data_IF_604955662085
#
_entry.id   IF_604955662085
#
_cell.length_a   1.000
_cell.length_b   1.000
_cell.length_c   1.000
_cell.angle_alpha   90.00
_cell.angle_beta   90.00
_cell.angle_gamma   90.00
#
_symmetry.space_group_name_H-M   'P 1'
#
loop_
_entity.id
_entity.type
_entity.pdbx_description
1 polymer ?
#
# COMPACT_ATOMS: atom_id res chain seq x y z
N UNK A 1 21.15 46.21 9.69
CA UNK A 1 21.22 45.20 9.05
C UNK A 1 21.83 44.00 9.72
N UNK A 2 21.31 42.94 10.21
CA UNK A 2 21.58 42.42 11.14
C UNK A 2 22.54 40.77 10.14
N UNK A 3 23.70 40.18 10.54
CA UNK A 3 24.48 39.42 10.48
C UNK A 3 23.87 38.01 10.53
N UNK A 4 23.02 37.69 9.76
CA UNK A 4 22.65 36.19 10.10
C UNK A 4 22.94 34.96 8.46
N UNK A 5 23.35 35.48 7.49
CA UNK A 5 23.32 34.40 6.66
C UNK A 5 24.56 33.85 6.08
N UNK A 6 25.22 33.70 7.28
CA UNK A 6 26.58 32.77 7.66
C UNK A 6 26.59 31.23 8.30
N UNK A 7 25.59 30.77 7.65
CA UNK A 7 25.49 29.33 8.18
C UNK A 7 25.07 27.95 7.44
N UNK A 8 24.30 28.80 6.23
CA UNK A 8 23.57 27.39 5.79
C UNK A 8 24.68 26.57 4.57
N UNK A 9 24.73 25.46 5.15
CA UNK A 9 25.27 24.01 4.86
C UNK A 9 24.27 24.01 3.42
N UNK A 10 25.24 23.37 2.12
CA UNK A 10 24.79 23.01 1.02
C UNK A 10 23.49 21.43 1.69
N UNK A 11 23.82 20.77 2.85
CA UNK A 11 22.77 20.11 3.24
C UNK A 11 21.43 20.02 3.46
N UNK A 12 21.29 21.75 4.15
CA UNK A 12 20.34 21.89 4.27
C UNK A 12 18.68 21.75 3.59
N UNK A 13 19.20 22.12 2.15
CA UNK A 13 18.30 21.71 0.76
C UNK A 13 17.88 20.00 0.48
N UNK A 14 18.39 19.02 1.70
CA UNK A 14 17.99 17.85 1.41
C UNK A 14 17.39 17.09 2.83
N UNK A 15 16.23 18.16 2.83
CA UNK A 15 15.40 17.32 4.35
C UNK A 15 14.10 17.56 4.28
N UNK A 16 13.25 16.36 2.80
CA UNK A 16 11.57 16.42 2.75
C UNK A 16 11.62 16.49 4.12
N UNK A 17 10.43 17.14 4.25
CA UNK A 17 9.61 17.21 5.70
C UNK A 17 8.88 15.46 5.68
N UNK A 18 9.45 14.50 5.35
CA UNK A 18 8.87 13.41 5.20
C UNK A 18 9.27 12.55 6.22
N UNK A 19 8.93 12.18 7.62
CA UNK A 19 9.38 10.81 8.25
C UNK A 19 9.36 9.53 7.41
N UNK A 20 11.06 9.51 7.05
CA UNK A 20 11.38 8.41 6.47
C UNK A 20 11.04 7.24 7.94
N UNK A 21 11.03 5.99 7.37
CA UNK A 21 11.37 4.77 8.19
C UNK A 21 12.59 4.72 8.94
N UNK A 22 12.22 4.60 10.08
CA UNK A 22 13.68 4.80 10.84
C UNK A 22 14.13 3.28 11.11
N UNK A 23 15.12 2.83 11.60
CA UNK A 23 15.49 1.70 11.97
C UNK A 23 14.69 1.11 12.93
N UNK A 24 14.42 1.73 13.84
CA UNK A 24 13.14 1.06 14.61
C UNK A 24 11.67 0.28 14.14
N UNK A 25 11.37 1.08 13.04
CA UNK A 25 10.03 0.72 12.34
C UNK A 25 10.44 -0.46 11.52
N UNK A 26 11.16 -0.93 11.18
CA UNK A 26 11.44 -2.30 10.64
C UNK A 26 10.85 -3.46 11.23
N UNK A 27 10.54 -4.05 12.24
CA UNK A 27 9.83 -4.81 12.85
C UNK A 27 8.39 -4.89 12.94
N UNK A 28 7.52 -3.10 12.41
CA UNK A 28 6.34 -3.14 12.31
C UNK A 28 6.10 -3.00 10.94
N UNK A 29 7.17 -2.74 9.66
CA UNK A 29 6.92 -3.04 8.43
C UNK A 29 6.93 -4.47 8.16
N UNK A 30 7.87 -5.19 9.25
CA UNK A 30 7.78 -6.67 8.72
C UNK A 30 6.69 -7.77 9.18
N UNK A 31 5.99 -7.20 10.59
CA UNK A 31 4.46 -7.51 10.49
C UNK A 31 3.47 -6.79 9.37
N UNK A 32 3.25 -5.83 8.86
CA UNK A 32 2.63 -5.56 8.01
C UNK A 32 2.87 -6.25 6.91
N UNK A 33 4.02 -6.29 6.39
CA UNK A 33 4.21 -7.07 5.01
C UNK A 33 3.52 -8.62 5.46
N UNK A 34 3.54 -9.22 6.23
CA UNK A 34 3.28 -10.77 6.74
C UNK A 34 1.82 -10.44 6.77
N UNK A 35 1.35 -9.98 7.54
CA UNK A 35 -0.12 -9.20 7.52
C UNK A 35 -0.67 -9.11 5.74
N UNK A 36 -0.27 -8.35 5.04
CA UNK A 36 -0.70 -8.54 3.58
C UNK A 36 -0.43 -9.48 2.90
N UNK A 37 0.95 -10.39 2.99
CA UNK A 37 1.00 -11.44 2.56
C UNK A 37 -0.37 -12.52 3.07
N UNK A 38 -0.47 -12.60 4.14
CA UNK A 38 -1.91 -13.38 4.73
C UNK A 38 -3.25 -12.98 3.52
N UNK A 39 -3.14 -11.70 3.66
CA UNK A 39 -4.72 -11.53 3.10
C UNK A 39 -5.00 -11.95 1.38
N UNK A 40 -3.09 -11.88 1.04
CA UNK A 40 -3.60 -11.85 -0.22
C UNK A 40 -3.54 -13.51 -0.84
N UNK A 41 -2.67 -14.55 0.21
CA UNK A 41 -3.38 -15.62 0.13
C UNK A 41 -4.65 -15.93 0.38
N UNK A 42 -5.68 -15.55 0.95
CA UNK A 42 -6.86 -15.38 1.44
C UNK A 42 -7.86 -15.42 -0.14
N UNK A 43 -7.20 -13.56 -0.65
CA UNK A 43 -7.85 -12.84 -1.41
C UNK A 43 -7.68 -14.49 -2.75
N UNK A 44 -6.66 -15.20 -2.74
CA UNK A 44 -5.84 -15.87 -4.21
C UNK A 44 -7.04 -17.52 -4.11
N UNK A 45 -7.21 -17.58 -2.59
CA UNK A 45 -7.73 -19.05 -1.98
C UNK A 45 -9.45 -19.27 -2.50
N UNK A 46 -9.70 -17.85 -1.91
CA UNK A 46 -11.12 -17.35 -2.35
C UNK A 46 -11.69 -17.73 -3.90
N UNK A 47 -10.30 -16.86 -4.74
CA UNK A 47 -11.02 -17.02 -6.09
C UNK A 47 -10.81 -18.67 -6.69
N UNK A 48 -9.55 -19.32 -6.09
CA UNK A 48 -9.76 -20.39 -6.77
C UNK A 48 -10.91 -21.19 -6.55
N UNK A 49 -11.59 -21.20 -5.04
CA UNK A 49 -12.50 -21.49 -4.74
C UNK A 49 -13.73 -21.59 -5.20
N UNK A 50 -14.05 -20.21 -5.87
CA UNK A 50 -14.92 -19.14 -7.04
C UNK A 50 -14.99 -20.15 -8.07
N UNK A 51 -14.10 -20.24 -8.77
CA UNK A 51 -13.91 -20.89 -10.22
C UNK A 51 -13.80 -21.92 -9.85
N UNK A 52 -13.76 -22.88 -8.66
CA UNK A 52 -14.24 -24.09 -8.59
C UNK A 52 -15.60 -24.37 -8.98
N UNK A 53 -16.10 -23.48 -7.62
CA UNK A 53 -17.66 -23.77 -7.51
C UNK A 53 -18.36 -23.29 -8.85
N UNK A 54 -18.14 -22.91 -9.73
CA UNK A 54 -18.73 -21.84 -11.05
C UNK A 54 -18.58 -23.27 -11.86
N UNK A 55 -16.90 -23.61 -11.93
CA UNK A 55 -16.79 -25.18 -12.89
C UNK A 55 -17.71 -26.40 -12.74
N UNK A 56 -18.34 -26.46 -11.24
CA UNK A 56 -19.74 -27.32 -10.38
C UNK A 56 -20.40 -27.29 -10.97
N UNK A 57 -21.04 -26.22 -11.46
CA UNK A 57 -22.07 -25.37 -11.94
C UNK A 57 -22.57 -25.62 -13.76
N UNK A 58 -20.89 -25.87 -14.12
CA UNK A 58 -21.04 -26.06 -15.57
C UNK A 58 -20.51 -24.78 -16.28
N UNK A 59 -20.19 -23.85 -15.53
CA UNK A 59 -19.31 -22.34 -16.07
C UNK A 59 -18.06 -22.34 -15.66
N UNK A 60 -17.50 -23.14 -16.67
CA UNK A 60 -15.56 -22.55 -16.36
C UNK A 60 -14.95 -21.09 -17.08
N UNK A 61 -14.80 -21.03 -16.14
CA UNK A 61 -14.16 -19.24 -16.26
C UNK A 61 -12.90 -19.06 -16.66
N UNK A 62 -12.07 -20.36 -16.67
CA UNK A 62 -10.57 -20.21 -16.10
C UNK A 62 -9.58 -19.42 -17.31
N UNK A 63 -9.99 -20.02 -18.54
CA UNK A 63 -9.35 -19.32 -19.81
C UNK A 63 -10.04 -17.70 -20.10
N UNK A 64 -11.20 -18.01 -19.31
CA UNK A 64 -11.90 -16.35 -19.66
C UNK A 64 -11.45 -15.35 -18.30
N UNK A 65 -11.09 -15.53 -17.48
CA UNK A 65 -10.78 -14.70 -16.49
C UNK A 65 -8.87 -14.19 -17.15
N UNK A 66 -8.01 -15.20 -17.72
CA UNK A 66 -6.79 -14.66 -18.45
C UNK A 66 -6.82 -13.61 -19.74
N UNK A 67 -8.31 -14.35 -20.61
CA UNK A 67 -8.35 -13.59 -21.85
C UNK A 67 -9.12 -12.26 -21.80
N UNK A 68 -9.69 -11.75 -20.31
CA UNK A 68 -10.83 -10.72 -20.05
C UNK A 68 -9.89 -9.58 -19.81
N UNK A 69 -10.66 -9.06 -21.07
CA UNK A 69 -10.53 -7.16 -21.02
C UNK A 69 -11.11 -6.39 -20.59
N UNK A 70 -10.84 -5.45 -18.90
CA UNK A 70 -11.61 -5.20 -18.98
C UNK A 70 -11.84 -3.68 -19.74
N UNK A 71 -13.34 -3.41 -20.03
CA UNK A 71 -13.92 -1.77 -20.73
C UNK A 71 -12.86 -0.63 -19.80
N UNK A 72 -13.24 0.36 -20.58
CA UNK A 72 -12.72 1.24 -19.85
C UNK A 72 -13.69 2.04 -18.68
N UNK A 73 -14.81 1.43 -18.58
CA UNK A 73 -15.24 2.09 -17.25
C UNK A 73 -14.87 1.48 -15.96
N UNK A 74 -14.85 -0.14 -16.74
CA UNK A 74 -14.26 -1.13 -15.53
C UNK A 74 -12.46 -0.69 -15.10
N UNK A 75 -11.90 -0.31 -16.09
CA UNK A 75 -10.74 -0.23 -15.62
C UNK A 75 -10.28 1.17 -15.17
N UNK A 76 -11.40 1.84 -15.02
CA UNK A 76 -11.13 3.54 -14.23
C UNK A 76 -11.58 3.00 -12.88
N UNK A 77 -12.58 2.35 -12.89
CA UNK A 77 -13.35 2.19 -11.39
C UNK A 77 -12.02 1.21 -10.58
N UNK A 78 -11.29 0.45 -11.52
CA UNK A 78 -10.64 -0.93 -10.63
C UNK A 78 -9.13 0.27 -10.27
N UNK A 79 -8.77 1.07 -10.94
CA UNK A 79 -7.74 1.93 -11.00
C UNK A 79 -8.07 2.65 -9.57
N UNK A 80 -9.16 3.49 -9.25
CA UNK A 80 -9.64 4.26 -8.34
C UNK A 80 -9.47 3.48 -7.19
N UNK A 81 -9.86 2.13 -7.08
CA UNK A 81 -9.99 1.12 -6.02
C UNK A 81 -9.01 0.87 -5.48
N UNK A 82 -8.03 0.73 -6.46
CA UNK A 82 -6.31 0.78 -6.23
C UNK A 82 -5.90 1.75 -5.95
N UNK A 83 -6.01 3.14 -5.65
CA UNK A 83 -5.26 4.38 -5.49
C UNK A 83 -5.99 4.39 -3.72
N UNK A 84 -7.74 4.33 -3.64
CA UNK A 84 -7.82 4.25 -2.50
C UNK A 84 -7.31 3.06 -1.10
N UNK A 85 -6.71 1.72 -1.84
CA UNK A 85 -6.42 1.03 -0.98
C UNK A 85 -4.65 0.97 -0.54
N UNK A 86 -4.13 1.86 -1.72
CA UNK A 86 -2.63 2.35 -1.28
C UNK A 86 -2.45 3.18 -0.71
N UNK A 87 -3.54 4.24 -0.59
CA UNK A 87 -3.83 5.47 0.34
C UNK A 87 -4.32 4.96 1.49
N UNK A 88 -4.89 4.34 1.51
CA UNK A 88 -5.32 3.24 3.31
C UNK A 88 -4.00 3.08 3.85
N UNK A 89 -3.47 1.69 2.95
CA UNK A 89 -1.79 1.45 3.72
C UNK A 89 -1.21 2.45 3.80
N UNK A 90 -0.96 3.29 2.96
CA UNK A 90 0.12 4.45 4.03
C UNK A 90 -0.03 5.14 4.65
N UNK A 91 -1.50 5.70 4.68
CA UNK A 91 -1.99 5.86 6.01
C UNK A 91 -1.81 5.12 7.23
N UNK A 92 -1.76 4.13 7.51
CA UNK A 92 -1.88 3.24 8.24
C UNK A 92 -0.76 2.84 8.68
N UNK A 93 0.49 2.94 7.71
CA UNK A 93 1.90 2.82 7.88
C UNK A 93 2.49 4.02 8.69
N UNK A 94 1.75 4.98 8.44
CA UNK A 94 2.05 6.63 8.45
C UNK A 94 1.92 7.18 10.17
N UNK A 95 0.35 6.29 10.08
CA UNK A 95 -0.10 6.74 12.04
C UNK A 95 0.69 5.58 12.80
N UNK A 96 1.23 4.33 12.44
CA UNK A 96 1.86 3.06 13.02
C UNK A 96 3.15 3.74 13.08
N UNK A 97 4.05 4.72 12.77
CA UNK A 97 5.74 5.18 13.52
C UNK A 97 4.83 6.34 14.98
N UNK A 98 5.49 6.05 15.67
CA UNK A 98 5.34 6.66 16.96
C UNK A 98 4.93 7.80 17.05
N UNK A 99 4.18 8.73 17.54
CA UNK A 99 3.97 9.62 17.83
C UNK A 99 4.93 10.02 18.28
N UNK A 100 5.88 11.44 17.36
CA UNK A 100 7.17 11.36 18.36
C UNK A 100 6.36 12.31 19.89
N UNK A 101 6.75 11.95 20.81
CA UNK A 101 6.35 11.95 22.27
C UNK A 101 6.32 13.53 22.07
N UNK A 102 4.99 13.90 22.35
CA UNK A 102 4.46 15.10 22.64
C UNK A 102 4.90 15.38 24.14
N UNK A 103 6.01 15.48 24.57
CA UNK A 103 5.98 16.06 25.89
C UNK A 103 5.95 17.73 26.08
N UNK A 104 5.29 17.61 26.99
CA UNK A 104 4.76 18.99 27.49
C UNK A 104 4.36 18.84 28.79
#
# INVERSE_FOLDING_TARGET
MSKDYESMTLRDFNNPGRETLSGADIGSVGLALLSLTKEIWIIRDRLAVMEAVLAEKGIDIREDIEAYQPDREMRDALREQGNQLVSEVLNTLANISPKAQQDE
#
